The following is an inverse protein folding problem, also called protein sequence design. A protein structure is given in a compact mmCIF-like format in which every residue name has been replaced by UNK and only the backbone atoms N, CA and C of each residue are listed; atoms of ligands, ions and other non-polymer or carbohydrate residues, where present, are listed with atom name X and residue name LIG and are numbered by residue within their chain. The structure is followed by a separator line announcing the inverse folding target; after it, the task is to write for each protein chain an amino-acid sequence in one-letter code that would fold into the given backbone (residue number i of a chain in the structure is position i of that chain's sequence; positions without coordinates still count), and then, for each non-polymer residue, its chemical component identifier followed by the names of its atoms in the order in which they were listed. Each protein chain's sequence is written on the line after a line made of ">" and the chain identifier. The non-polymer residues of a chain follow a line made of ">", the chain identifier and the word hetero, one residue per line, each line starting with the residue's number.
data_IF_068892134451
#
_entry.id   IF_068892134451
#
_cell.length_a   1.000
_cell.length_b   1.000
_cell.length_c   1.000
_cell.angle_alpha   90.00
_cell.angle_beta   90.00
_cell.angle_gamma   90.00
#
_symmetry.space_group_name_H-M   'P 1'
#
loop_
_entity.id
_entity.type
_entity.pdbx_description
1 polymer ?
#
# COMPACT_ATOMS: atom_id res chain seq x y z
N UNK A 1 -5.64 8.90 2.24
CA UNK A 1 -6.48 9.31 1.41
C UNK A 1 -5.49 8.67 0.34
N UNK A 2 -5.82 8.37 -0.69
CA UNK A 2 -5.02 7.62 -1.79
C UNK A 2 -5.56 7.74 -2.85
N UNK A 3 -4.73 9.00 -4.15
CA UNK A 3 -5.83 8.54 -5.71
C UNK A 3 -4.52 9.04 -6.65
N UNK A 4 -4.99 8.30 -7.64
CA UNK A 4 -3.89 8.33 -8.90
C UNK A 4 -4.80 8.34 -10.16
N UNK A 5 -4.94 10.11 -10.88
CA UNK A 5 -5.58 9.64 -11.86
C UNK A 5 -4.90 8.93 -13.25
N UNK A 6 -3.79 8.84 -12.92
CA UNK A 6 -3.53 7.69 -14.56
C UNK A 6 -3.90 6.56 -13.83
N UNK A 7 -3.98 6.04 -12.89
CA UNK A 7 -4.54 4.47 -12.77
C UNK A 7 -5.86 4.59 -13.00
N UNK A 8 -6.58 5.51 -12.73
CA UNK A 8 -8.45 5.37 -13.17
C UNK A 8 -8.56 5.41 -14.86
N UNK A 9 -7.46 6.04 -15.23
CA UNK A 9 -7.43 6.32 -16.91
C UNK A 9 -6.72 5.04 -17.38
N UNK A 10 -6.33 4.26 -16.91
CA UNK A 10 -6.13 3.14 -17.41
C UNK A 10 -4.46 3.04 -17.57
N UNK A 11 -3.60 3.83 -17.59
CA UNK A 11 -2.38 4.49 -18.20
C UNK A 11 -1.38 2.89 -17.40
N UNK A 12 -0.62 3.00 -18.44
CA UNK A 12 0.92 1.61 -17.89
C UNK A 12 1.48 2.97 -16.79
N UNK A 13 2.58 2.83 -16.44
CA UNK A 13 3.96 2.94 -15.70
C UNK A 13 4.86 4.04 -17.17
N UNK A 14 4.63 2.88 -17.80
CA UNK A 14 5.75 3.81 -19.00
C UNK A 14 4.97 4.89 -19.91
N UNK A 15 3.67 5.52 -20.08
CA UNK A 15 2.76 6.06 -20.63
C UNK A 15 2.36 6.70 -19.37
N UNK A 16 2.93 7.38 -18.40
CA UNK A 16 2.20 8.25 -17.24
C UNK A 16 1.88 9.88 -17.92
N UNK A 17 0.83 10.32 -17.64
CA UNK A 17 0.74 11.88 -17.71
C UNK A 17 1.37 12.20 -16.62
N UNK A 18 2.12 13.26 -16.73
CA UNK A 18 2.90 13.97 -15.35
C UNK A 18 2.40 14.84 -14.99
N UNK A 19 1.40 15.38 -15.34
CA UNK A 19 0.21 16.70 -14.16
C UNK A 19 -0.55 15.71 -13.51
N UNK A 20 -1.05 14.41 -13.71
CA UNK A 20 -1.46 13.31 -13.59
C UNK A 20 -0.60 12.71 -11.86
N UNK A 21 0.45 12.69 -12.11
CA UNK A 21 1.17 11.75 -11.62
C UNK A 21 1.15 13.30 -10.33
N UNK A 22 1.77 14.13 -10.62
CA UNK A 22 1.79 15.25 -9.97
C UNK A 22 0.87 15.50 -8.80
N UNK A 23 -0.42 15.26 -9.23
CA UNK A 23 -1.29 15.41 -8.53
C UNK A 23 -1.48 14.27 -8.04
N UNK A 24 -1.53 12.83 -7.98
CA UNK A 24 -1.21 11.29 -7.65
C UNK A 24 0.17 11.92 -5.84
N UNK A 25 1.00 12.15 -6.10
CA UNK A 25 1.92 12.48 -5.18
C UNK A 25 1.54 13.42 -4.15
N UNK A 26 0.93 14.92 -4.96
CA UNK A 26 0.23 15.78 -3.79
C UNK A 26 -0.68 15.19 -2.89
N UNK A 27 -1.40 14.58 -3.33
CA UNK A 27 -2.87 14.13 -2.84
C UNK A 27 -2.66 13.06 -1.90
N UNK A 28 -1.73 11.90 -2.22
CA UNK A 28 -1.66 10.50 -1.75
C UNK A 28 -0.37 10.52 -0.60
N UNK A 29 0.41 11.76 -0.47
CA UNK A 29 1.89 11.62 0.04
C UNK A 29 2.02 13.12 0.38
N UNK A 30 2.00 14.12 -0.40
CA UNK A 30 2.45 15.57 -0.14
C UNK A 30 1.60 15.99 0.71
N UNK A 31 0.57 15.99 0.68
CA UNK A 31 -1.00 16.24 2.17
C UNK A 31 -0.20 15.78 3.10
N UNK A 32 -0.15 14.74 3.65
CA UNK A 32 1.09 13.78 4.63
C UNK A 32 1.49 15.05 5.32
N UNK A 33 2.70 14.75 4.73
CA UNK A 33 3.95 15.76 4.95
C UNK A 33 3.45 17.26 5.66
N UNK A 34 2.29 18.20 4.58
CA UNK A 34 1.44 19.21 4.78
C UNK A 34 1.05 19.33 6.24
N UNK A 35 -0.01 18.08 6.26
CA UNK A 35 -0.46 17.87 8.07
C UNK A 35 0.12 17.53 8.79
N UNK A 36 1.38 16.89 9.04
CA UNK A 36 2.19 17.02 9.85
C UNK A 36 3.18 18.08 10.03
N UNK A 37 3.26 19.37 8.96
CA UNK A 37 4.08 20.21 9.73
C UNK A 37 3.33 21.14 9.94
N UNK A 38 1.79 21.29 9.69
CA UNK A 38 0.74 22.28 9.91
C UNK A 38 0.35 21.59 11.48
N UNK A 39 0.47 20.30 11.83
CA UNK A 39 0.23 19.93 13.42
C UNK A 39 1.62 20.42 14.56
N UNK A 40 2.41 20.21 13.91
CA UNK A 40 3.71 20.65 14.43
C UNK A 40 3.99 21.57 14.48
N UNK A 41 3.91 22.27 14.00
CA UNK A 41 3.95 24.49 13.80
C UNK A 41 2.52 24.78 14.39
N UNK A 42 2.10 24.13 15.32
CA UNK A 42 0.43 24.92 15.60
C UNK A 42 0.70 23.46 16.89
N UNK A 43 1.46 23.19 17.52
CA UNK A 43 1.66 22.02 18.62
C UNK A 43 -0.03 21.61 19.07
N UNK A 44 -0.13 20.80 18.03
CA UNK A 44 -1.63 19.86 18.19
C UNK A 44 -1.39 18.73 18.52
N UNK A 45 -0.14 17.95 18.83
CA UNK A 45 0.05 16.63 19.00
C UNK A 45 0.73 16.84 20.73
N UNK A 46 0.20 16.17 21.26
CA UNK A 46 0.67 15.62 22.97
C UNK A 46 1.93 15.05 22.44
N UNK A 47 3.14 15.29 23.84
CA UNK A 47 3.78 14.30 23.77
C UNK A 47 3.30 12.87 24.18
N UNK A 48 4.53 11.82 23.34
CA UNK A 48 3.87 10.67 23.34
C UNK A 48 2.70 10.60 22.18
N UNK A 49 2.13 11.08 21.62
CA UNK A 49 1.17 10.64 20.31
C UNK A 49 2.03 10.04 19.61
N UNK A 50 0.74 9.27 18.55
CA UNK A 50 0.70 8.43 17.55
C UNK A 50 0.12 9.16 16.15
N UNK A 51 1.10 8.80 15.03
CA UNK A 51 0.47 9.57 14.14
C UNK A 51 0.74 7.73 13.11
N UNK A 52 -0.23 7.78 12.95
CA UNK A 52 -0.14 6.14 11.56
C UNK A 52 -1.18 6.56 10.16
N UNK A 53 0.04 6.12 9.12
CA UNK A 53 -0.64 6.51 7.72
C UNK A 53 -0.53 5.18 7.36
N UNK A 54 -1.79 5.20 6.41
CA UNK A 54 -2.31 3.80 5.54
C UNK A 54 -1.01 4.03 4.00
N UNK A 55 -0.41 2.89 4.26
CA UNK A 55 0.96 2.42 3.25
C UNK A 55 0.11 0.79 2.25
N UNK A 56 0.90 1.00 1.64
CA UNK A 56 0.85 -0.45 0.88
C UNK A 56 2.13 -1.48 0.09
N UNK A 57 2.16 -2.54 0.19
CA UNK A 57 3.39 -3.24 -0.10
C UNK A 57 3.81 -2.86 -1.09
N UNK A 58 2.73 -2.25 -2.54
CA UNK A 58 3.76 -1.54 -3.84
C UNK A 58 4.49 -0.53 -3.52
N UNK A 59 4.85 0.18 -1.91
CA UNK A 59 6.11 0.89 -1.56
C UNK A 59 7.16 0.39 -1.73
N UNK A 60 6.95 -1.02 -1.73
CA UNK A 60 8.60 -2.06 -1.77
C UNK A 60 8.83 -2.90 -2.59
N UNK A 61 7.41 -3.48 -3.72
CA UNK A 61 7.01 -4.22 -4.36
C UNK A 61 6.82 -4.09 -5.68
N UNK A 62 6.85 -4.91 -6.69
CA UNK A 62 6.46 -3.65 -8.44
C UNK A 62 4.66 -4.86 -8.19
N UNK A 63 3.89 -4.40 -8.15
CA UNK A 63 2.72 -4.57 -8.42
C UNK A 63 1.82 -4.48 -9.78
N UNK A 64 1.82 -5.15 -10.52
CA UNK A 64 1.62 -4.85 -11.84
C UNK A 64 0.04 -4.12 -11.92
N UNK A 65 -0.23 -3.18 -12.70
CA UNK A 65 -1.10 -1.97 -12.42
C UNK A 65 -1.56 -1.25 -11.30
N UNK A 66 -0.79 -1.29 -10.33
CA UNK A 66 -0.72 -0.04 -9.24
C UNK A 66 0.16 0.98 -9.52
N UNK A 67 1.20 1.51 -10.64
CA UNK A 67 1.52 2.53 -11.61
C UNK A 67 2.08 3.55 -10.50
N UNK A 68 1.85 4.72 -10.73
CA UNK A 68 1.94 5.77 -9.71
C UNK A 68 1.81 6.27 -8.48
N UNK A 69 0.61 5.34 -8.29
CA UNK A 69 0.35 5.10 -6.55
C UNK A 69 1.61 4.39 -5.95
N UNK A 70 2.73 3.40 -6.32
CA UNK A 70 3.57 2.81 -5.49
C UNK A 70 4.76 4.23 -5.17
N UNK A 71 5.09 5.09 -6.54
CA UNK A 71 5.93 5.78 -5.48
C UNK A 71 5.10 6.85 -4.91
N UNK A 72 4.19 6.71 -4.73
CA UNK A 72 3.11 7.95 -3.93
C UNK A 72 3.39 7.12 -2.56
N UNK A 73 3.08 5.92 -2.52
CA UNK A 73 3.40 5.19 -1.29
C UNK A 73 4.61 5.20 -0.54
N UNK A 74 5.53 4.59 -1.53
CA UNK A 74 6.87 5.25 -1.60
C UNK A 74 7.40 6.51 -0.01
N UNK A 75 7.08 7.13 -1.27
CA UNK A 75 7.25 8.87 -0.78
C UNK A 75 6.37 8.97 -0.09
N UNK A 76 5.18 8.71 1.19
CA UNK A 76 4.79 8.53 2.37
C UNK A 76 5.10 7.68 3.32
N UNK A 77 6.27 6.86 2.92
CA UNK A 77 6.85 5.70 3.76
C UNK A 77 7.92 6.77 4.32
N UNK A 78 8.84 7.26 3.45
CA UNK A 78 9.93 8.29 3.52
C UNK A 78 9.65 9.49 4.14
N UNK A 79 8.47 10.55 3.65
CA UNK A 79 7.72 11.50 4.90
C UNK A 79 7.15 11.14 6.47
N UNK A 80 7.23 9.79 6.30
CA UNK A 80 6.65 8.96 8.09
C UNK A 80 8.40 9.35 8.74
N UNK A 81 9.17 8.34 7.99
CA UNK A 81 10.63 8.44 8.41
C UNK A 81 11.19 9.43 9.02
N UNK A 82 11.05 10.15 7.75
CA UNK A 82 11.85 11.88 8.44
C UNK A 82 11.23 12.39 9.84
N UNK A 83 9.52 12.59 9.45
CA UNK A 83 8.77 13.29 11.04
C UNK A 83 9.24 12.51 11.89
N UNK A 84 9.11 11.17 11.67
CA UNK A 84 9.24 10.19 13.03
C UNK A 84 11.01 10.49 13.75
N UNK A 85 11.58 10.72 12.99
CA UNK A 85 12.84 11.55 13.75
C UNK A 85 12.70 12.90 14.48
N UNK A 86 12.20 13.68 13.31
CA UNK A 86 11.93 15.11 13.93
C UNK A 86 11.25 15.07 15.32
N UNK A 87 9.93 14.32 14.90
CA UNK A 87 9.05 14.78 16.00
C UNK A 87 9.19 13.93 17.35
N UNK A 88 9.54 13.00 16.76
CA UNK A 88 10.03 11.80 17.85
C UNK A 88 11.10 12.17 18.79
N UNK A 89 12.61 13.52 18.45
CA UNK A 89 13.29 13.76 19.32
C UNK A 89 12.74 14.87 19.96
N UNK A 90 11.81 15.47 19.52
CA UNK A 90 10.88 16.97 20.00
C UNK A 90 10.32 16.12 21.50
N UNK A 91 9.01 15.75 20.89
CA UNK A 91 8.34 15.14 21.42
C UNK A 91 7.66 13.89 21.86
N UNK A 92 8.60 13.17 21.46
CA UNK A 92 8.47 11.76 21.35
C UNK A 92 7.39 11.11 21.02
N UNK A 93 6.58 11.61 20.02
CA UNK A 93 5.81 11.50 19.00
C UNK A 93 5.92 10.53 18.14
N UNK A 94 5.19 9.20 18.28
CA UNK A 94 5.62 7.99 17.08
C UNK A 94 5.04 8.31 15.83
N UNK A 95 5.53 7.99 14.51
CA UNK A 95 5.25 7.85 13.32
C UNK A 95 5.30 6.49 12.84
N UNK A 96 4.47 5.98 12.17
CA UNK A 96 4.82 4.38 11.60
C UNK A 96 3.63 4.55 10.44
N UNK A 97 3.85 3.44 9.68
CA UNK A 97 2.98 3.42 8.46
C UNK A 97 2.65 2.07 8.47
N UNK A 98 1.24 1.45 8.43
CA UNK A 98 0.48 0.29 8.20
C UNK A 98 0.73 0.01 6.88
N UNK A 99 1.18 -0.88 5.97
CA UNK A 99 1.12 -1.92 4.78
C UNK A 99 0.00 -2.79 4.93
N UNK A 100 -1.42 -2.28 4.69
CA UNK A 100 -2.36 -3.35 4.90
C UNK A 100 -2.92 -4.07 3.58
N UNK A 101 -3.50 -5.00 3.98
CA UNK A 101 -4.29 -5.99 2.79
C UNK A 101 -5.07 -5.31 1.87
N UNK A 102 -5.21 -5.83 0.31
CA UNK A 102 -6.02 -4.96 -0.47
C UNK A 102 -7.47 -5.38 0.28
N UNK A 103 -7.88 -4.28 0.59
CA UNK A 103 -9.31 -3.65 1.14
C UNK A 103 -10.25 -3.04 0.07
N UNK A 104 -11.70 -3.53 -0.27
CA UNK A 104 -12.50 -2.92 -0.99
C UNK A 104 -13.13 -1.45 -0.38
N UNK A 105 -12.63 -0.86 -1.07
CA UNK A 105 -12.77 0.53 -0.65
C UNK A 105 -13.09 1.36 -2.11
N UNK A 106 -13.85 2.97 -1.55
CA UNK A 106 -14.40 3.66 -2.76
C UNK A 106 -13.45 3.85 -3.66
N UNK A 107 -11.97 4.20 -3.20
CA UNK A 107 -11.19 4.52 -3.65
C UNK A 107 -10.34 3.40 -4.42
N UNK A 108 -10.51 2.45 -3.96
CA UNK A 108 -9.84 1.17 -4.43
C UNK A 108 -10.75 0.51 -5.52
N UNK A 109 -12.11 0.80 -5.73
CA UNK A 109 -12.91 0.26 -6.97
C UNK A 109 -12.59 0.98 -7.94
N UNK A 110 -11.88 2.02 -8.37
CA UNK A 110 -10.83 2.54 -9.53
C UNK A 110 -9.70 1.82 -10.06
N UNK A 111 -9.20 1.06 -9.45
CA UNK A 111 -7.50 -0.05 -9.64
C UNK A 111 -8.51 -1.00 -10.78
N UNK A 112 -8.34 -1.06 -11.60
CA UNK A 112 -8.25 -2.21 -13.18
C UNK A 112 -7.73 -3.17 -12.20
N UNK A 113 -9.02 -4.60 -12.15
CA UNK A 113 -7.76 -5.50 -11.81
C UNK A 113 -8.02 -5.81 -9.91
N UNK A 114 -8.87 -4.87 -9.03
CA UNK A 114 -8.61 -4.66 -7.48
C UNK A 114 -9.18 -6.12 -7.65
N UNK A 115 -10.34 -6.94 -8.03
CA UNK A 115 -10.61 -8.10 -7.69
C UNK A 115 -10.08 -9.07 -7.99
N UNK A 116 -8.50 -9.19 -8.67
CA UNK A 116 -8.27 -10.22 -9.20
C UNK A 116 -6.75 -10.10 -8.15
N UNK A 117 -6.35 -8.67 -7.83
CA UNK A 117 -5.20 -9.10 -6.66
C UNK A 117 -5.88 -8.69 -5.48
N UNK A 118 -6.57 -8.89 -5.53
CA UNK A 118 -7.78 -9.23 -3.73
C UNK A 118 -7.54 -10.44 -3.59
N UNK A 119 -7.97 -11.60 -4.47
CA UNK A 119 -8.31 -13.09 -4.68
C UNK A 119 -6.61 -13.66 -5.20
N UNK A 120 -5.84 -12.63 -5.76
CA UNK A 120 -3.91 -13.15 -5.63
C UNK A 120 -4.09 -13.48 -4.21
N UNK A 121 -4.02 -11.99 -3.46
CA UNK A 121 -3.21 -11.88 -2.01
C UNK A 121 -3.57 -12.86 -1.20
N UNK A 122 -5.76 -12.96 -1.25
CA UNK A 122 -5.80 -14.30 0.14
C UNK A 122 -5.63 -15.45 -0.58
N UNK A 123 -5.06 -15.60 -1.91
CA UNK A 123 -4.19 -17.02 -1.86
C UNK A 123 -3.37 -17.09 -1.24
N UNK A 124 -2.83 -16.27 -1.67
CA UNK A 124 -1.07 -16.44 -1.23
C UNK A 124 -1.40 -16.32 0.33
N UNK A 125 -1.79 -15.56 0.89
CA UNK A 125 -1.59 -15.23 2.68
C UNK A 125 -1.84 -16.16 3.73
N UNK A 126 -0.90 -16.50 4.22
CA UNK A 126 -1.53 -17.50 5.42
C UNK A 126 -2.22 -17.61 6.69
N UNK A 127 -3.31 -16.01 6.37
CA UNK A 127 -4.15 -15.59 7.07
C UNK A 127 -5.51 -15.33 6.39
N UNK A 128 -5.32 -15.20 5.13
CA UNK A 128 -5.87 -14.08 4.48
C UNK A 128 -6.02 -12.48 4.34
N UNK A 129 -6.62 -12.10 3.55
CA UNK A 129 -6.61 -11.21 3.17
C UNK A 129 -7.26 -10.11 5.00
N UNK A 130 -6.56 -9.18 5.52
CA UNK A 130 -6.91 -8.58 6.53
C UNK A 130 -8.32 -7.88 6.60
N UNK A 131 -9.37 -7.57 6.98
CA UNK A 131 -10.69 -6.92 6.80
C UNK A 131 -10.32 -5.17 7.23
N UNK A 132 -10.77 -4.67 7.27
CA UNK A 132 -10.99 -3.12 7.82
C UNK A 132 -11.38 -2.63 9.05
N UNK A 133 -12.13 -3.99 9.93
CA UNK A 133 -11.92 -3.98 11.04
C UNK A 133 -11.07 -4.35 11.93
N UNK A 134 -10.18 -5.00 11.15
CA UNK A 134 -8.69 -6.09 11.78
C UNK A 134 -7.44 -5.05 11.81
N UNK A 135 -7.90 -3.99 10.31
CA UNK A 135 -7.19 -3.00 10.44
C UNK A 135 -6.83 -1.91 11.63
N UNK A 136 -8.30 -1.46 11.76
CA UNK A 136 -8.50 -0.62 12.94
C UNK A 136 -8.48 -1.15 13.92
N UNK A 137 -8.39 -2.17 14.67
CA UNK A 137 -7.84 -2.82 15.97
C UNK A 137 -6.34 -2.79 15.88
N UNK A 138 -5.58 -3.42 14.61
CA UNK A 138 -4.34 -3.12 14.95
C UNK A 138 -3.79 -1.59 15.00
N UNK A 139 -4.33 -0.84 14.01
CA UNK A 139 -4.29 0.89 14.52
C UNK A 139 -4.78 0.92 15.64
N UNK A 140 -5.19 0.99 16.47
CA UNK A 140 -5.86 1.20 17.89
C UNK A 140 -4.51 0.56 18.91
N UNK A 141 -3.97 -0.52 18.64
CA UNK A 141 -2.61 -0.91 19.29
C UNK A 141 -1.35 -0.21 18.75
N UNK A 142 -1.50 0.35 17.62
CA UNK A 142 -0.14 1.43 17.56
C UNK A 142 -0.45 3.11 18.20
N UNK A 143 -1.83 3.37 18.69
CA UNK A 143 -2.17 4.67 19.30
C UNK A 143 -1.98 3.95 20.63
N UNK A 144 -2.03 2.92 21.30
CA UNK A 144 -1.68 2.58 22.67
C UNK A 144 -0.44 2.48 23.13
N UNK A 145 0.19 2.71 24.66
CA UNK A 145 1.30 2.69 25.07
C UNK A 145 2.07 1.47 24.74
N UNK A 146 1.13 0.11 24.60
CA UNK A 146 1.56 -1.09 24.58
C UNK A 146 3.14 -0.85 22.68
N UNK A 147 2.82 -0.14 22.32
CA UNK A 147 3.37 0.28 21.39
C UNK A 147 4.29 1.70 21.52
N UNK A 148 4.57 1.30 22.63
CA UNK A 148 5.44 3.26 22.59
C UNK A 148 6.90 3.12 22.38
N UNK A 149 7.58 2.30 22.17
CA UNK A 149 8.93 2.30 21.40
C UNK A 149 9.17 1.88 19.96
N UNK A 150 7.47 1.52 18.95
CA UNK A 150 7.79 1.53 18.15
C UNK A 150 7.50 3.16 16.74
N UNK A 151 8.49 3.28 16.38
CA UNK A 151 8.59 4.22 15.48
C UNK A 151 9.33 4.34 14.40
N UNK A 152 8.91 5.07 13.05
CA UNK A 152 9.26 5.19 11.91
C UNK A 152 9.56 3.26 10.97
N UNK A 153 8.53 2.71 11.57
CA UNK A 153 8.28 1.36 10.98
C UNK A 153 7.93 1.77 9.93
N UNK A 154 7.77 1.07 8.91
CA UNK A 154 6.78 0.10 7.88
C UNK A 154 6.00 -1.16 8.65
N UNK A 155 4.55 -1.16 9.13
CA UNK A 155 4.21 -2.66 9.75
C UNK A 155 2.94 -3.44 8.54
N UNK A 156 3.53 -4.47 8.11
CA UNK A 156 2.98 -5.07 7.45
C UNK A 156 1.50 -6.13 8.38
N UNK A 157 0.36 -5.51 8.20
CA UNK A 157 -1.07 -5.87 8.43
C UNK A 157 -1.73 -6.64 7.06
N UNK A 158 -0.97 -7.90 6.59
CA UNK A 158 -1.67 -8.68 5.52
C UNK A 158 -1.73 -9.90 5.44
N UNK A 159 -1.89 -10.37 6.43
CA UNK A 159 -2.21 -11.93 7.07
C UNK A 159 -1.17 -12.66 6.74
N UNK A 160 0.07 -12.05 6.04
CA UNK A 160 1.25 -12.70 6.04
C UNK A 160 2.34 -12.46 4.47
N UNK A 161 0.75 -11.98 3.67
CA UNK A 161 1.47 -11.84 2.07
C UNK A 161 2.25 -11.23 1.47
N UNK A 162 3.34 -10.51 2.30
CA UNK A 162 4.59 -9.34 2.22
C UNK A 162 5.89 -10.29 2.48
N UNK A 163 5.56 -11.54 2.94
CA UNK A 163 6.83 -12.26 3.33
C UNK A 163 6.61 -13.78 2.92
N UNK A 164 5.40 -14.39 1.91
CA UNK A 164 5.47 -14.91 0.66
C UNK A 164 6.07 -14.77 0.06
N UNK A 165 7.28 -16.21 -0.63
CA UNK A 165 7.30 -16.32 -2.01
C UNK A 165 6.48 -17.24 -3.13
N UNK A 166 5.72 -17.90 -2.49
CA UNK A 166 4.97 -18.60 -2.91
C UNK A 166 3.79 -19.27 -2.09
N UNK A 167 2.76 -19.93 -2.42
CA UNK A 167 1.87 -20.64 -2.15
C UNK A 167 1.36 -21.75 -2.62
N UNK A 168 1.10 -22.53 -1.86
CA UNK A 168 0.50 -23.86 -2.41
C UNK A 168 -0.51 -23.64 -3.47
N UNK A 169 -1.80 -23.33 -2.45
CA UNK A 169 -2.80 -22.91 -2.97
C UNK A 169 -2.83 -21.89 -4.14
N UNK A 170 -1.83 -21.07 -4.48
CA UNK A 170 -1.94 -20.10 -5.73
C UNK A 170 -0.98 -20.78 -6.77
N UNK A 171 -0.23 -21.92 -6.61
CA UNK A 171 0.33 -22.50 -7.55
C UNK A 171 -1.16 -23.84 -7.79
N UNK A 172 -1.76 -24.09 -7.22
CA UNK A 172 -2.59 -24.86 -7.63
C UNK A 172 -3.62 -24.30 -8.51
N UNK A 173 -3.81 -22.96 -8.23
CA UNK A 173 -5.24 -22.12 -8.67
C UNK A 173 -4.02 -21.75 -10.56
N UNK A 174 -2.90 -21.85 -10.46
CA UNK A 174 -2.34 -21.54 -11.29
C UNK A 174 -2.09 -22.58 -12.49
N UNK A 175 -1.75 -23.95 -11.62
CA UNK A 175 -2.01 -25.09 -12.31
C UNK A 175 -2.94 -25.52 -13.40
N UNK A 176 -4.14 -25.05 -12.79
CA UNK A 176 -5.66 -25.14 -13.31
C UNK A 176 -5.88 -24.06 -14.56
N UNK A 177 -5.45 -22.73 -14.05
CA UNK A 177 -5.34 -21.53 -15.60
C UNK A 177 -4.47 -22.47 -16.76
N UNK A 178 -3.19 -23.10 -16.61
CA UNK A 178 -2.31 -23.35 -17.19
C UNK A 178 -2.78 -24.59 -18.43
N UNK A 179 -3.85 -25.62 -17.04
CA UNK A 179 -4.57 -26.83 -18.30
C UNK A 179 -5.84 -26.33 -19.35
N UNK A 180 -6.35 -24.92 -18.55
CA UNK A 180 -7.31 -23.93 -19.26
C UNK A 180 -6.93 -23.90 -20.38
N UNK A 181 -5.50 -23.12 -20.68
CA UNK A 181 -5.30 -22.79 -21.44
C UNK A 181 -4.43 -23.59 -22.60
N UNK A 182 -3.76 -25.01 -22.12
CA UNK A 182 -3.13 -25.96 -22.78
C UNK A 182 -4.62 -26.41 -24.14
N UNK A 183 -5.42 -25.68 -24.02
CA UNK A 183 -7.01 -26.47 -24.75
C UNK A 183 -6.87 -24.85 -25.86
N UNK A 184 -6.45 -23.73 -25.27
CA UNK A 184 -6.28 -22.96 -26.32
C UNK A 184 -5.29 -21.88 -26.76
N UNK A 185 -4.06 -22.52 -26.75
CA UNK A 185 -2.46 -22.08 -27.94
C UNK A 185 -2.30 -21.16 -26.88
N UNK A 186 -1.32 -21.16 -25.88
CA UNK A 186 0.07 -20.21 -25.78
C UNK A 186 -0.38 -18.91 -25.86
N UNK A 187 -1.36 -18.05 -25.69
CA UNK A 187 -0.89 -16.62 -25.64
C UNK A 187 -0.54 -16.14 -23.95
N UNK A 188 0.32 -16.07 -23.35
CA UNK A 188 0.84 -15.35 -22.64
C UNK A 188 -0.07 -14.22 -22.88
N UNK A 189 -0.85 -13.26 -22.05
CA UNK A 189 -0.90 -11.62 -22.05
C UNK A 189 0.02 -11.11 -22.60
N UNK A 190 1.49 -11.51 -21.97
CA UNK A 190 2.61 -10.68 -21.89
C UNK A 190 3.60 -11.44 -23.28
N UNK A 191 2.55 -12.09 -24.49
CA UNK A 191 3.25 -12.56 -25.20
C UNK A 191 4.01 -11.50 -26.17
N UNK A 192 5.57 -11.99 -26.02
CA UNK A 192 6.57 -11.09 -26.20
C UNK A 192 6.25 -10.50 -27.30
N UNK A 193 6.36 -8.77 -27.53
CA UNK A 193 5.42 -7.94 -28.49
C UNK A 193 6.25 -8.23 -29.79
N UNK A 194 5.21 -8.88 -30.65
CA UNK A 194 5.94 -8.29 -31.85
C UNK A 194 6.22 -7.16 -32.25
N UNK A 195 7.72 -6.35 -32.46
CA UNK A 195 7.71 -5.29 -33.01
C UNK A 195 7.07 -4.88 -33.87
#
# INVERSE_FOLDING_TARGET
>A
IGMSPNVRKGRTYDDLDYDYLSKTLDISAISFHKAIQVARRKDAINDWGSIVALSYIAAQRTLYGYNDMADAKALLESIARSFGYIYGREKHVRINTVSQSPTPTTAGSGVLGLGDLMEFAENMSPLGNASAEDCADYVLTLFSDLTRKVTMQNLYHDGGFSSMGMSRRAMKTYEKGLRFDDVHQNQYPFGDGEK
#
